data_IF_141209896023
#
_entry.id   IF_141209896023
#
_cell.length_a   1.000
_cell.length_b   1.000
_cell.length_c   1.000
_cell.angle_alpha   90.00
_cell.angle_beta   90.00
_cell.angle_gamma   90.00
#
_symmetry.space_group_name_H-M   'P 1'
#
loop_
_entity.id
_entity.type
_entity.pdbx_description
1 polymer ?
#
# COMPACT_ATOMS: atom_id res chain seq x y z
N UNK A 1 32.54 -29.79 -34.03
CA UNK A 1 32.61 -30.49 -33.09
C UNK A 1 32.85 -29.79 -31.89
N UNK A 2 31.58 -29.81 -30.99
CA UNK A 2 31.50 -29.34 -29.76
C UNK A 2 32.34 -30.24 -28.41
N UNK A 3 33.17 -29.25 -27.59
CA UNK A 3 33.21 -30.21 -27.09
C UNK A 3 33.17 -29.34 -25.05
N UNK A 4 32.37 -30.28 -24.35
CA UNK A 4 32.18 -29.42 -23.45
C UNK A 4 33.13 -29.75 -22.55
N UNK A 5 33.49 -28.51 -21.51
CA UNK A 5 33.97 -28.81 -20.03
C UNK A 5 33.10 -27.63 -19.02
N UNK A 6 32.14 -28.49 -17.87
CA UNK A 6 31.81 -27.80 -17.19
C UNK A 6 32.80 -27.56 -15.52
N UNK A 7 32.79 -26.27 -15.60
CA UNK A 7 33.00 -26.02 -13.90
C UNK A 7 32.52 -24.43 -12.96
N UNK A 8 32.06 -24.72 -12.07
CA UNK A 8 31.44 -23.82 -11.55
C UNK A 8 32.12 -22.37 -10.89
N UNK A 9 31.31 -21.65 -11.18
CA UNK A 9 31.56 -20.14 -10.94
C UNK A 9 30.92 -19.83 -9.53
N UNK A 10 31.29 -20.03 -8.18
CA UNK A 10 30.21 -19.14 -7.39
C UNK A 10 30.41 -17.58 -7.04
N UNK A 11 29.24 -17.14 -7.69
CA UNK A 11 29.48 -15.42 -7.47
C UNK A 11 29.79 -15.11 -5.69
N UNK A 12 30.46 -15.20 -5.44
CA UNK A 12 31.14 -14.73 -4.32
C UNK A 12 30.72 -13.44 -4.10
N UNK A 13 29.68 -12.34 -3.60
CA UNK A 13 29.28 -11.12 -3.42
C UNK A 13 29.80 -10.98 -1.89
N UNK A 14 31.23 -9.94 -2.36
CA UNK A 14 31.83 -8.71 -1.18
C UNK A 14 30.69 -7.98 -0.80
N UNK A 15 30.47 -8.47 0.71
CA UNK A 15 30.01 -7.43 1.14
C UNK A 15 30.24 -5.90 1.90
N UNK A 16 31.54 -5.58 1.20
CA UNK A 16 31.82 -4.44 2.11
C UNK A 16 31.68 -2.69 0.93
N UNK A 17 30.34 -3.41 -0.03
CA UNK A 17 29.90 -1.89 -0.30
C UNK A 17 29.22 -1.36 0.76
N UNK A 18 28.84 -1.92 1.55
CA UNK A 18 27.63 -1.22 2.20
C UNK A 18 28.71 -0.72 3.75
N UNK A 19 29.16 -0.26 3.79
CA UNK A 19 29.74 0.43 5.06
C UNK A 19 30.38 2.16 4.60
N UNK A 20 29.48 2.99 4.59
CA UNK A 20 29.50 4.40 5.03
C UNK A 20 28.56 4.77 6.10
N UNK A 21 29.17 4.47 6.76
CA UNK A 21 28.10 5.61 8.73
C UNK A 21 28.03 6.51 7.95
N UNK A 22 26.55 7.12 8.07
CA UNK A 22 26.20 8.05 9.06
C UNK A 22 25.69 8.10 9.79
N UNK A 23 26.15 8.50 11.64
CA UNK A 23 25.92 8.12 12.50
C UNK A 23 24.52 8.32 12.89
N UNK A 24 23.74 7.23 13.09
CA UNK A 24 21.91 7.31 13.75
C UNK A 24 22.25 7.64 15.02
N UNK A 25 21.48 9.14 15.22
CA UNK A 25 21.28 9.26 16.92
C UNK A 25 20.71 8.16 16.95
N UNK A 26 20.57 7.61 18.66
CA UNK A 26 20.37 6.16 19.50
C UNK A 26 18.76 6.15 19.38
N UNK A 27 18.48 5.45 18.77
CA UNK A 27 16.99 4.67 18.80
C UNK A 27 16.62 4.75 20.06
N UNK A 28 15.46 5.52 20.32
CA UNK A 28 14.39 5.57 21.76
C UNK A 28 13.60 3.67 21.04
N UNK A 29 14.08 2.94 22.50
CA UNK A 29 13.27 1.59 22.31
C UNK A 29 11.82 1.71 22.40
N UNK A 30 11.21 1.21 21.29
CA UNK A 30 9.73 1.66 20.69
C UNK A 30 8.92 0.34 21.42
N UNK A 31 8.48 0.51 22.86
CA UNK A 31 7.80 -0.29 23.39
C UNK A 31 6.10 0.34 23.13
N UNK A 32 5.87 -0.86 22.03
CA UNK A 32 3.94 -0.35 21.63
C UNK A 32 3.17 -0.33 22.85
N UNK A 33 3.27 1.10 23.02
CA UNK A 33 1.86 1.14 24.75
C UNK A 33 0.89 0.76 24.20
N UNK A 34 -0.16 -0.43 25.07
CA UNK A 34 -0.93 -0.49 24.67
C UNK A 34 -1.97 0.52 25.54
N UNK A 35 -2.38 2.16 24.98
CA UNK A 35 -3.21 2.66 25.54
C UNK A 35 -4.79 2.18 25.27
N UNK A 36 -5.29 2.00 26.23
CA UNK A 36 -6.82 1.61 25.93
C UNK A 36 -7.14 3.00 25.63
N UNK A 37 -7.26 2.98 24.49
CA UNK A 37 -8.56 4.25 24.20
C UNK A 37 -9.91 4.38 24.42
N UNK A 38 -10.36 5.02 25.45
CA UNK A 38 -12.03 5.20 25.58
C UNK A 38 -12.04 6.14 24.68
N UNK A 39 -13.18 5.97 23.69
CA UNK A 39 -13.49 6.77 22.60
C UNK A 39 -15.07 6.88 22.75
N UNK A 40 -15.80 8.00 22.75
CA UNK A 40 -17.32 7.62 22.82
C UNK A 40 -18.21 6.96 21.80
N UNK A 41 -19.17 6.51 21.83
CA UNK A 41 -19.75 5.00 21.29
C UNK A 41 -20.54 6.00 19.65
N UNK A 42 -20.05 6.96 19.04
CA UNK A 42 -20.52 7.35 18.10
C UNK A 42 -20.01 6.68 16.61
N UNK A 43 -20.54 6.60 15.38
CA UNK A 43 -19.78 6.30 14.70
C UNK A 43 -18.71 6.59 14.22
N UNK A 44 -17.57 5.71 14.15
CA UNK A 44 -15.87 6.14 13.93
C UNK A 44 -15.67 6.03 12.34
N UNK A 45 -16.20 7.44 12.24
CA UNK A 45 -15.45 7.73 10.69
C UNK A 45 -14.77 8.39 11.13
N UNK A 46 -13.35 8.48 10.68
CA UNK A 46 -11.94 9.52 10.84
C UNK A 46 -12.67 10.29 9.90
N UNK A 47 -11.76 11.66 10.82
CA UNK A 47 -11.98 12.89 9.51
C UNK A 47 -10.79 12.36 8.61
N UNK A 48 -11.04 12.95 7.30
CA UNK A 48 -10.20 11.97 6.38
C UNK A 48 -9.12 13.61 6.33
N UNK A 49 -8.30 12.94 6.26
CA UNK A 49 -6.79 14.05 5.74
C UNK A 49 -7.24 14.28 3.90
N UNK A 50 -6.81 15.45 4.03
CA UNK A 50 -7.15 16.26 2.68
C UNK A 50 -6.72 15.45 1.23
N UNK A 51 -7.85 14.59 0.95
CA UNK A 51 -7.45 14.08 -0.34
C UNK A 51 -7.69 14.73 -1.40
N UNK A 52 -6.33 14.69 -1.89
CA UNK A 52 -6.20 15.58 -3.70
C UNK A 52 -6.39 14.56 -4.68
N UNK A 53 -7.19 15.11 -5.84
CA UNK A 53 -7.53 14.21 -6.81
C UNK A 53 -6.75 13.49 -7.80
N UNK A 54 -6.56 12.32 -7.94
CA UNK A 54 -5.21 12.06 -9.00
C UNK A 54 -5.10 12.88 -10.16
N UNK A 55 -3.99 13.79 -10.48
CA UNK A 55 -3.52 14.36 -11.62
C UNK A 55 -2.79 13.77 -12.95
N UNK A 56 -3.62 13.14 -13.59
CA UNK A 56 -2.89 12.44 -14.60
C UNK A 56 -2.35 13.27 -15.54
N UNK A 57 -2.03 14.93 -15.50
CA UNK A 57 -1.78 15.27 -16.46
C UNK A 57 -0.19 15.62 -16.50
N UNK A 58 0.76 14.55 -15.88
CA UNK A 58 1.93 13.90 -16.36
C UNK A 58 2.20 12.96 -17.48
N UNK A 59 1.05 12.51 -17.97
CA UNK A 59 0.88 11.48 -19.03
C UNK A 59 0.14 12.26 -20.30
N UNK A 60 0.21 11.72 -21.48
CA UNK A 60 -0.40 11.75 -22.49
C UNK A 60 -2.12 11.14 -22.39
N UNK A 61 -3.17 12.08 -22.95
CA UNK A 61 -4.13 11.62 -22.75
C UNK A 61 -4.24 9.85 -23.16
N UNK A 62 -4.08 9.87 -23.99
CA UNK A 62 -3.84 7.85 -24.63
C UNK A 62 -3.60 7.49 -23.75
N UNK A 63 -2.18 8.13 -23.55
CA UNK A 63 -1.77 7.06 -21.99
C UNK A 63 -2.49 6.95 -20.67
N UNK A 64 -2.79 7.86 -19.89
CA UNK A 64 -4.08 8.12 -18.81
C UNK A 64 -5.08 7.32 -18.91
N UNK A 65 -5.82 6.96 -20.05
CA UNK A 65 -6.67 5.77 -20.13
C UNK A 65 -6.40 4.80 -20.70
N UNK A 66 -5.36 4.26 -20.71
CA UNK A 66 -4.55 3.20 -20.99
C UNK A 66 -4.15 2.61 -19.80
N UNK A 67 -3.51 3.57 -19.13
CA UNK A 67 -2.74 3.20 -18.18
C UNK A 67 -3.63 3.13 -16.98
N UNK A 68 -4.71 3.68 -16.54
CA UNK A 68 -5.90 3.81 -15.67
C UNK A 68 -6.49 2.51 -16.11
N UNK A 69 -6.68 1.95 -17.25
CA UNK A 69 -7.61 0.81 -17.58
C UNK A 69 -6.56 -0.49 -17.19
N UNK A 70 -5.28 -0.10 -17.58
CA UNK A 70 -4.40 -1.71 -17.51
C UNK A 70 -4.43 -1.86 -15.80
N UNK A 71 -3.94 -0.79 -14.97
CA UNK A 71 -3.55 -0.51 -13.88
C UNK A 71 -5.35 -1.47 -12.89
N UNK A 72 -6.36 -0.53 -13.57
CA UNK A 72 -7.42 -1.05 -12.57
C UNK A 72 -7.52 -2.64 -12.82
N UNK A 73 -7.33 -3.30 -14.15
CA UNK A 73 -7.52 -4.36 -13.99
C UNK A 73 -6.68 -5.82 -13.60
N UNK A 74 -5.57 -4.98 -13.40
CA UNK A 74 -4.37 -5.93 -12.95
C UNK A 74 -4.18 -5.39 -10.85
N UNK A 75 -4.71 -4.83 -10.97
CA UNK A 75 -5.44 -4.49 -9.17
C UNK A 75 -6.67 -5.69 -9.10
N UNK A 76 -7.40 -5.56 -9.79
CA UNK A 76 -9.01 -6.51 -9.49
C UNK A 76 -8.22 -7.93 -9.86
N UNK A 77 -7.43 -8.21 -10.92
CA UNK A 77 -7.01 -9.86 -11.04
C UNK A 77 -5.77 -10.32 -10.16
N UNK A 78 -5.51 -9.34 -9.10
CA UNK A 78 -4.07 -9.60 -8.63
C UNK A 78 -2.67 -9.96 -9.19
N UNK A 79 -2.80 -9.50 -10.32
CA UNK A 79 -1.13 -9.82 -11.61
C UNK A 79 -0.66 -8.27 -11.76
N UNK A 80 -0.13 -8.22 -10.38
CA UNK A 80 0.72 -7.44 -10.49
C UNK A 80 2.43 -8.11 -10.54
N UNK A 81 3.27 -7.91 -11.81
CA UNK A 81 4.39 -8.97 -11.23
C UNK A 81 5.96 -8.53 -10.54
N UNK A 82 5.53 -7.30 -10.11
CA UNK A 82 6.41 -6.96 -8.78
C UNK A 82 5.81 -7.07 -7.84
N UNK A 83 4.50 -7.48 -7.48
CA UNK A 83 4.52 -7.58 -6.42
C UNK A 83 5.16 -8.21 -5.43
N UNK A 84 5.39 -8.44 -4.09
CA UNK A 84 5.88 -9.03 -3.26
C UNK A 84 5.38 -9.83 -3.12
N UNK A 85 5.58 -11.18 -2.32
CA UNK A 85 4.84 -12.32 -1.73
C UNK A 85 4.47 -11.95 -0.25
N UNK A 86 4.65 -10.67 0.73
CA UNK A 86 4.58 -10.42 1.48
C UNK A 86 3.38 -9.49 1.39
N UNK A 87 3.12 -8.67 0.18
CA UNK A 87 2.17 -8.07 0.56
C UNK A 87 0.82 -8.26 1.36
N UNK A 88 0.19 -7.75 1.87
CA UNK A 88 -0.28 -6.24 2.18
C UNK A 88 0.96 -6.10 3.32
N UNK A 89 1.55 -6.73 4.01
CA UNK A 89 2.31 -6.66 5.24
C UNK A 89 3.75 -7.44 5.52
N UNK A 90 4.61 -6.41 5.63
CA UNK A 90 6.05 -6.96 5.55
C UNK A 90 5.89 -8.28 6.99
N UNK A 91 6.09 -9.38 6.66
CA UNK A 91 7.13 -10.97 7.20
C UNK A 91 8.70 -10.30 7.41
N UNK A 92 8.72 -10.54 9.08
CA UNK A 92 9.95 -10.05 9.27
C UNK A 92 11.54 -11.44 9.34
N UNK A 93 10.30 -12.43 8.81
CA UNK A 93 11.22 -14.06 9.09
C UNK A 93 10.98 -14.39 7.51
N UNK A 94 11.94 -15.02 6.71
CA UNK A 94 11.27 -16.08 5.66
C UNK A 94 10.58 -17.43 6.27
N UNK A 95 9.78 -17.47 4.92
CA UNK A 95 8.86 -18.27 4.58
C UNK A 95 8.52 -19.65 5.66
N UNK A 96 9.27 -19.85 6.21
CA UNK A 96 9.45 -21.13 6.82
C UNK A 96 8.91 -21.08 8.02
N UNK A 97 8.48 -19.95 8.51
CA UNK A 97 8.17 -20.36 10.45
C UNK A 97 6.31 -19.52 9.63
N UNK A 98 5.09 -20.21 10.25
CA UNK A 98 4.23 -19.39 9.60
C UNK A 98 3.80 -19.06 10.82
N UNK A 99 4.13 -18.74 12.10
CA UNK A 99 4.02 -18.06 13.13
C UNK A 99 4.63 -16.83 13.18
N UNK A 100 5.38 -16.47 12.44
CA UNK A 100 6.33 -15.25 12.53
C UNK A 100 5.08 -13.79 12.11
N UNK A 101 5.33 -12.38 13.30
CA UNK A 101 4.66 -11.42 13.27
C UNK A 101 4.84 -10.85 12.00
N UNK A 102 3.70 -10.05 11.73
CA UNK A 102 3.96 -9.39 10.47
C UNK A 102 4.37 -7.92 11.31
N UNK A 103 5.40 -7.54 10.20
CA UNK A 103 6.02 -5.92 10.46
C UNK A 103 5.18 -4.97 10.07
N UNK A 104 5.03 -4.21 10.63
CA UNK A 104 4.09 -3.06 10.02
C UNK A 104 5.16 -1.31 9.74
N UNK A 105 6.61 -1.92 9.34
CA UNK A 105 7.17 -0.56 8.68
C UNK A 105 6.70 -0.52 7.31
N UNK A 106 7.01 1.03 7.13
CA UNK A 106 6.89 1.31 5.51
C UNK A 106 7.28 0.55 4.51
N UNK A 107 6.89 0.48 3.59
CA UNK A 107 7.92 0.08 2.83
C UNK A 107 7.50 0.60 1.16
N UNK A 108 8.24 0.33 -0.39
CA UNK A 108 7.41 0.43 -1.25
C UNK A 108 7.66 -0.59 -2.68
N UNK A 109 7.14 -0.55 -3.51
CA UNK A 109 7.43 -1.17 -4.73
C UNK A 109 7.35 -0.69 -6.15
N UNK A 110 7.96 -0.59 -7.18
CA UNK A 110 7.51 -0.17 -8.47
C UNK A 110 7.09 -1.25 -9.49
N UNK A 111 5.93 -1.00 -10.02
CA UNK A 111 4.84 -1.73 -11.29
C UNK A 111 5.82 -1.12 -12.24
N UNK A 112 6.37 -1.56 -13.38
CA UNK A 112 6.44 -0.70 -14.69
C UNK A 112 5.42 -1.64 -15.69
N UNK A 113 5.24 -0.27 -16.53
CA UNK A 113 4.28 -0.06 -17.37
C UNK A 113 4.66 -0.08 -19.33
N UNK A 114 4.50 -0.28 -19.72
CA UNK A 114 4.72 0.25 -21.42
C UNK A 114 3.90 1.17 -22.15
N UNK A 115 4.11 2.62 -21.79
CA UNK A 115 3.15 3.64 -22.62
C UNK A 115 4.03 4.41 -24.33
N UNK A 116 3.29 4.90 -24.62
CA UNK A 116 3.53 5.44 -25.90
C UNK A 116 4.75 6.20 -25.92
N UNK A 117 5.40 7.00 -24.27
CA UNK A 117 6.19 7.22 -24.11
C UNK A 117 7.35 6.93 -23.81
N UNK A 118 7.47 5.55 -23.50
CA UNK A 118 8.26 4.60 -23.11
C UNK A 118 7.90 4.02 -22.06
N UNK A 119 8.72 3.83 -20.53
CA UNK A 119 8.27 3.18 -19.68
C UNK A 119 7.84 4.18 -18.86
N UNK A 120 6.51 3.38 -18.39
CA UNK A 120 5.90 4.11 -16.67
C UNK A 120 6.29 3.13 -15.49
N UNK A 121 6.77 3.87 -14.76
CA UNK A 121 6.63 3.31 -13.27
C UNK A 121 6.14 3.92 -12.01
N UNK A 122 5.06 2.90 -12.15
CA UNK A 122 3.77 3.34 -11.05
C UNK A 122 4.48 2.82 -9.33
N UNK A 123 4.52 3.65 -8.49
CA UNK A 123 5.09 3.32 -7.20
C UNK A 123 3.73 3.04 -6.66
N UNK A 124 4.25 1.63 -5.39
CA UNK A 124 2.79 1.36 -4.46
C UNK A 124 4.08 1.51 -3.67
N UNK A 125 2.98 2.05 -2.46
CA UNK A 125 3.84 2.51 -0.87
C UNK A 125 2.75 2.32 0.31
N UNK A 126 3.40 1.37 1.98
CA UNK A 126 2.81 1.58 2.91
C UNK A 126 3.29 2.22 3.59
N UNK A 127 2.46 2.95 4.44
CA UNK A 127 2.79 3.70 5.59
C UNK A 127 2.04 3.45 6.76
N UNK A 128 3.02 2.91 8.20
CA UNK A 128 2.43 2.60 9.49
C UNK A 128 1.55 3.57 9.43
N UNK A 129 0.67 3.29 10.94
CA UNK A 129 -0.42 4.20 11.48
C UNK A 129 0.14 5.12 11.52
N UNK A 130 0.03 6.36 10.89
CA UNK A 130 0.48 7.94 11.26
C UNK A 130 -0.92 8.86 11.82
N UNK A 131 -1.13 8.63 12.65
CA UNK A 131 -2.94 8.89 13.35
C UNK A 131 -3.84 8.30 13.23
N UNK A 132 -3.65 6.87 13.83
CA UNK A 132 -4.36 5.83 13.83
C UNK A 132 -4.76 5.34 12.29
N UNK A 133 -3.92 5.70 11.02
CA UNK A 133 -4.97 5.21 9.64
C UNK A 133 -3.19 4.69 8.79
N UNK A 134 -3.23 3.09 8.78
CA UNK A 134 -2.44 2.47 7.98
C UNK A 134 -2.81 3.09 6.53
N UNK A 135 -1.86 3.30 6.13
CA UNK A 135 -2.08 4.08 4.31
C UNK A 135 -1.51 3.17 3.17
N UNK A 136 -2.36 3.01 2.12
CA UNK A 136 -1.63 2.34 1.14
C UNK A 136 -1.82 2.97 0.01
N UNK A 137 -0.67 3.83 -1.07
CA UNK A 137 -0.84 4.51 -2.17
C UNK A 137 -0.38 3.82 -3.42
N UNK A 138 -1.06 4.41 -4.26
CA UNK A 138 -0.38 4.29 -5.79
C UNK A 138 -0.15 5.78 -6.21
N UNK A 139 1.19 5.72 -6.95
CA UNK A 139 1.48 7.15 -6.97
C UNK A 139 2.74 7.06 -8.47
N UNK A 140 2.86 8.05 -9.11
CA UNK A 140 3.63 8.49 -10.39
C UNK A 140 4.69 9.25 -10.03
N UNK A 141 5.87 9.41 -10.83
CA UNK A 141 6.40 10.54 -10.30
C UNK A 141 6.07 11.62 -11.16
N UNK A 142 6.29 12.77 -10.50
CA UNK A 142 5.56 13.93 -11.03
C UNK A 142 6.44 14.55 -11.97
N UNK A 143 7.65 14.06 -11.93
CA UNK A 143 8.29 14.64 -13.20
C UNK A 143 9.53 13.98 -13.67
N UNK A 144 9.87 13.55 -14.45
CA UNK A 144 11.03 12.75 -14.76
C UNK A 144 12.53 13.56 -14.70
N UNK A 145 12.15 14.84 -14.96
CA UNK A 145 13.30 15.95 -14.80
C UNK A 145 13.69 16.83 -13.69
N UNK A 146 12.73 16.85 -12.60
CA UNK A 146 12.38 17.23 -11.49
C UNK A 146 12.45 16.55 -10.12
N UNK A 147 14.05 16.25 -9.53
CA UNK A 147 14.41 15.98 -8.36
C UNK A 147 13.56 15.83 -7.18
N UNK A 148 12.91 17.37 -7.07
CA UNK A 148 11.88 17.94 -6.04
C UNK A 148 10.48 17.97 -5.67
N UNK A 149 9.97 17.48 -7.12
CA UNK A 149 8.64 17.56 -7.45
C UNK A 149 7.91 16.05 -6.53
N UNK A 150 6.80 16.87 -5.86
CA UNK A 150 5.94 15.59 -5.17
C UNK A 150 5.46 14.36 -6.14
N UNK A 151 5.49 13.29 -5.79
CA UNK A 151 5.08 11.97 -6.66
C UNK A 151 2.86 12.27 -6.19
N UNK A 152 2.40 12.14 -7.60
CA UNK A 152 1.54 12.38 -7.82
C UNK A 152 0.39 11.22 -7.48
N UNK A 153 -0.59 11.13 -6.71
CA UNK A 153 -1.40 10.59 -5.88
C UNK A 153 -2.56 10.06 -6.79
N UNK A 154 -2.55 8.28 -7.36
CA UNK A 154 -3.43 8.24 -8.21
C UNK A 154 -4.29 7.36 -7.61
N UNK A 155 -4.02 6.77 -6.59
CA UNK A 155 -5.30 5.79 -5.67
C UNK A 155 -5.00 6.08 -4.12
N UNK A 156 -5.24 6.10 -2.72
CA UNK A 156 -5.69 5.92 -1.68
C UNK A 156 -6.38 5.10 -1.33
N UNK A 157 -5.73 4.13 0.04
CA UNK A 157 -6.71 2.98 0.82
C UNK A 157 -6.24 3.61 1.98
N UNK A 158 -6.98 4.04 2.98
CA UNK A 158 -6.83 3.74 4.72
C UNK A 158 -7.36 2.55 5.09
N UNK A 159 -6.82 2.13 5.90
CA UNK A 159 -7.63 1.14 7.46
C UNK A 159 -7.21 1.61 8.97
N UNK A 160 -7.77 2.02 9.82
CA UNK A 160 -8.35 2.39 10.43
C UNK A 160 -7.41 1.81 11.65
N UNK A 161 -6.73 1.74 12.42
CA UNK A 161 -5.87 1.57 13.05
C UNK A 161 -6.81 0.12 14.26
N UNK A 162 -8.38 0.51 14.61
CA UNK A 162 -9.24 -0.58 15.74
C UNK A 162 -9.31 -1.57 14.45
N UNK A 163 -9.55 -1.79 13.57
CA UNK A 163 -9.53 -2.84 12.74
C UNK A 163 -8.45 -3.86 12.95
N UNK A 164 -7.30 -3.68 13.53
CA UNK A 164 -6.32 -4.59 14.29
C UNK A 164 -7.21 -5.57 14.96
N UNK A 165 -7.94 -4.53 15.67
CA UNK A 165 -8.80 -5.61 16.77
C UNK A 165 -9.79 -6.17 16.07
N UNK A 166 -9.55 -6.63 15.10
CA UNK A 166 -11.02 -7.34 15.01
C UNK A 166 -9.96 -8.52 14.22
N UNK A 167 -10.78 -10.02 13.64
CA UNK A 167 -10.69 -11.29 12.56
C UNK A 167 -10.30 -10.28 11.35
N UNK A 168 -11.05 -9.72 10.72
CA UNK A 168 -10.94 -8.58 9.35
C UNK A 168 -9.09 -8.58 9.26
N UNK A 169 -8.64 -8.22 10.15
CA UNK A 169 -6.79 -7.97 10.01
C UNK A 169 -6.61 -8.53 9.47
N UNK A 170 -6.61 -10.02 10.53
CA UNK A 170 -6.31 -11.18 10.19
C UNK A 170 -6.61 -11.95 8.64
N UNK A 171 -7.96 -11.43 8.12
CA UNK A 171 -8.52 -11.86 7.00
C UNK A 171 -7.42 -11.14 6.13
N UNK A 172 -7.49 -9.60 6.44
CA UNK A 172 -6.64 -9.09 5.52
C UNK A 172 -4.94 -9.36 5.38
N UNK A 173 -4.33 -9.71 6.09
CA UNK A 173 -3.28 -9.75 6.12
C UNK A 173 -3.09 -11.28 5.22
N UNK A 174 -3.62 -11.87 4.83
CA UNK A 174 -3.98 -13.54 4.05
C UNK A 174 -4.58 -13.31 2.82
N UNK A 175 -5.27 -12.51 2.53
CA UNK A 175 -6.00 -12.01 1.64
C UNK A 175 -5.59 -10.60 1.05
N UNK A 176 -4.19 -10.36 -0.32
CA UNK A 176 -4.21 -9.03 -0.55
C UNK A 176 -5.20 -8.34 -1.47
N UNK A 177 -6.33 -9.35 -2.02
CA UNK A 177 -7.16 -8.99 -2.69
C UNK A 177 -8.22 -7.82 -2.18
N UNK A 178 -8.09 -7.81 -1.03
CA UNK A 178 -8.95 -6.71 -0.22
C UNK A 178 -8.12 -5.26 -0.15
N UNK A 179 -6.97 -5.35 -0.34
CA UNK A 179 -6.57 -3.74 -0.67
C UNK A 179 -6.17 -3.40 -2.25
N UNK A 180 -6.10 -4.64 -3.06
CA UNK A 180 -6.28 -4.44 -4.29
C UNK A 180 -6.88 -4.02 -4.76
N UNK A 181 -8.68 -4.04 -4.22
CA UNK A 181 -9.95 -4.27 -4.92
C UNK A 181 -10.18 -2.80 -4.12
N UNK A 182 -9.62 -2.35 -2.90
CA UNK A 182 -10.19 -0.94 -2.62
C UNK A 182 -9.22 -0.02 -3.22
N UNK A 183 -8.07 -0.53 -3.75
CA UNK A 183 -7.44 0.89 -4.54
C UNK A 183 -7.88 0.63 -5.58
N UNK A 184 -8.08 -0.26 -6.44
CA UNK A 184 -9.12 -0.29 -7.83
C UNK A 184 -10.32 0.61 -7.78
N UNK A 185 -11.00 0.31 -6.47
CA UNK A 185 -12.28 1.39 -6.70
C UNK A 185 -11.52 2.95 -6.48
N UNK A 186 -10.67 3.00 -5.67
CA UNK A 186 -10.14 4.47 -5.53
C UNK A 186 -9.76 5.03 -6.70
N UNK A 187 -9.20 4.22 -7.53
CA UNK A 187 -8.78 4.23 -8.82
C UNK A 187 -9.40 4.80 -9.82
N UNK A 188 -10.37 3.89 -9.76
CA UNK A 188 -11.78 4.14 -11.01
C UNK A 188 -12.50 5.40 -10.20
N UNK A 189 -12.91 5.19 -9.21
CA UNK A 189 -14.16 6.53 -8.64
C UNK A 189 -13.37 7.90 -8.18
N UNK A 190 -12.13 7.90 -8.21
CA UNK A 190 -11.13 8.98 -8.04
C UNK A 190 -11.63 9.22 -6.15
N UNK A 191 -11.51 8.61 -5.40
CA UNK A 191 -12.06 8.92 -4.27
C UNK A 191 -11.13 8.09 -3.08
N UNK A 192 -10.74 8.65 -1.98
CA UNK A 192 -10.20 7.85 -0.66
C UNK A 192 -11.06 6.79 -0.34
N UNK A 193 -10.50 5.45 -0.04
CA UNK A 193 -11.03 4.67 0.46
C UNK A 193 -10.58 4.12 1.79
N UNK A 194 -11.90 4.89 2.91
CA UNK A 194 -11.57 4.34 4.53
C UNK A 194 -11.95 2.87 5.06
N UNK A 195 -11.42 2.30 5.34
CA UNK A 195 -11.91 0.89 6.01
C UNK A 195 -12.19 1.17 7.86
N UNK A 196 -12.90 0.51 8.21
CA UNK A 196 -12.58 1.41 9.78
C UNK A 196 -13.93 0.21 10.31
N UNK A 197 -14.02 -0.04 11.09
CA UNK A 197 -15.75 -0.59 12.07
C UNK A 197 -16.42 0.30 11.84
N UNK A 198 -17.90 0.07 12.32
CA UNK A 198 -18.86 1.01 11.94
C UNK A 198 -19.08 1.25 13.23
N UNK A 199 -18.08 1.01 14.55
CA UNK A 199 -18.42 1.14 15.72
C UNK A 199 -17.20 0.29 16.52
N UNK A 200 -16.69 1.08 17.48
CA UNK A 200 -15.62 0.33 18.30
C UNK A 200 -15.86 -0.60 18.83
N UNK A 201 -15.40 -2.10 18.65
CA UNK A 201 -15.58 -3.31 18.97
C UNK A 201 -16.78 -3.90 18.25
N UNK A 202 -17.33 -3.07 17.09
CA UNK A 202 -18.53 -3.79 15.96
C UNK A 202 -17.84 -4.63 14.97
N UNK A 203 -18.01 -5.87 14.89
CA UNK A 203 -17.77 -7.05 14.25
C UNK A 203 -18.10 -6.29 12.23
N UNK A 204 -19.04 -4.89 12.25
CA UNK A 204 -19.13 -4.78 11.27
C UNK A 204 -17.92 -3.71 10.23
N UNK A 205 -17.49 -4.15 9.39
CA UNK A 205 -16.47 -2.94 8.85
C UNK A 205 -17.48 -2.73 7.59
N UNK A 206 -17.13 -1.11 7.98
CA UNK A 206 -17.48 -0.22 6.30
C UNK A 206 -16.06 0.00 6.10
N UNK A 207 -16.78 0.23 4.09
CA UNK A 207 -16.07 0.44 3.04
C UNK A 207 -16.40 2.05 2.86
N UNK A 208 -15.55 3.26 3.40
CA UNK A 208 -16.22 4.62 3.21
C UNK A 208 -15.50 5.16 1.91
N UNK A 209 -16.14 5.62 0.73
CA UNK A 209 -15.63 6.83 0.08
C UNK A 209 -15.50 8.37 0.69
N UNK A 210 -14.46 8.82 0.50
CA UNK A 210 -14.42 10.01 0.54
C UNK A 210 -14.34 11.25 -0.58
N UNK A 211 -14.93 11.63 -1.04
CA UNK A 211 -14.85 12.84 -2.37
C UNK A 211 -13.83 13.78 -2.00
N UNK A 212 -13.43 14.54 -3.20
CA UNK A 212 -12.83 15.65 -3.03
C UNK A 212 -13.03 16.86 -1.99
N UNK A 213 -14.34 17.03 -2.25
CA UNK A 213 -15.51 18.25 -1.09
C UNK A 213 -15.33 17.42 0.09
N UNK A 214 -14.71 16.43 0.37
CA UNK A 214 -14.98 16.20 1.80
C UNK A 214 -16.30 14.99 2.47
N UNK A 215 -17.02 14.72 1.10
CA UNK A 215 -18.33 13.91 1.32
C UNK A 215 -17.92 12.30 1.56
N UNK A 216 -18.59 12.05 2.01
CA UNK A 216 -18.37 10.23 3.08
C UNK A 216 -19.92 10.03 2.41
N UNK A 217 -19.16 8.60 1.50
CA UNK A 217 -20.49 7.75 1.54
C UNK A 217 -20.22 6.24 1.82
N UNK A 218 -20.76 5.40 2.50
CA UNK A 218 -20.46 4.24 2.72
C UNK A 218 -20.73 3.28 1.30
N UNK A 219 -19.67 2.68 0.71
CA UNK A 219 -19.67 1.83 -0.65
C UNK A 219 -20.31 0.61 -0.31
N UNK A 220 -19.81 -0.39 0.64
CA UNK A 220 -19.76 -1.84 1.45
C UNK A 220 -19.88 -1.56 2.89
N UNK A 221 -20.69 -2.89 2.95
CA UNK A 221 -20.38 -3.12 4.73
C UNK A 221 -20.47 -4.78 4.24
N UNK A 222 -19.31 -5.17 5.36
CA UNK A 222 -19.32 -6.75 5.82
C UNK A 222 -18.83 -7.14 7.25
N UNK A 223 -19.48 -8.46 7.75
CA UNK A 223 -19.36 -8.50 8.95
C UNK A 223 -18.08 -9.53 8.83
N UNK A 224 -17.18 -9.61 10.31
CA UNK A 224 -16.19 -10.38 10.67
C UNK A 224 -17.03 -11.37 11.35
N UNK A 225 -16.92 -12.91 10.36
CA UNK A 225 -17.16 -13.83 10.83
C UNK A 225 -15.79 -15.01 11.73
#
# INVERSE_FOLDING_TARGET
>A
MPTYLTHGQRLIIDPSYYVRRAQAPSCPSYSPSRKSFDVPSTCYIPTPCSYSPPDWSCLAENDQHWLKVRLRNSLQAGDLSSMPSWFPFLRLVPSSCPSSPASYQPYEFCQEFRTSGGGCAVTFSFSAAEEQLFTWRISLPSNRWQTESLPITLAQVQVHASVMNTPYWRFMGKDPSVILRALSTSLELGVLITIAPRQLRSQEILYVATSMDGKQEVLYSTQCQ
#
